data_IF_193162464049
#
_entry.id   IF_193162464049
#
_cell.length_a   1.000
_cell.length_b   1.000
_cell.length_c   1.000
_cell.angle_alpha   90.00
_cell.angle_beta   90.00
_cell.angle_gamma   90.00
#
_symmetry.space_group_name_H-M   'P 1'
#
loop_
_entity.id
_entity.type
_entity.pdbx_description
1 polymer ?
#
# COMPACT_ATOMS: atom_id res chain seq x y z
N UNK A 1 24.64 28.74 7.87
CA UNK A 1 24.13 28.10 6.78
C UNK A 1 23.24 26.87 6.84
N UNK A 2 22.28 26.75 6.88
CA UNK A 2 21.58 25.93 7.06
C UNK A 2 21.67 24.67 5.99
N UNK A 3 21.97 23.69 5.84
CA UNK A 3 22.41 22.60 5.01
C UNK A 3 20.84 22.11 4.84
N UNK A 4 20.28 22.11 4.21
CA UNK A 4 18.82 21.62 3.88
C UNK A 4 19.02 19.84 3.24
N UNK A 5 19.72 18.83 4.58
CA UNK A 5 19.67 17.85 3.76
C UNK A 5 18.78 17.13 3.03
N UNK A 6 18.95 16.65 1.62
CA UNK A 6 18.01 16.29 1.17
C UNK A 6 18.33 14.76 1.44
N UNK A 7 16.80 14.52 1.57
CA UNK A 7 16.76 12.81 2.02
C UNK A 7 15.77 12.51 0.85
N UNK A 8 16.57 11.46 -0.03
CA UNK A 8 15.94 11.09 -1.05
C UNK A 8 14.99 8.97 -0.68
N UNK A 9 14.02 8.76 -0.74
CA UNK A 9 13.52 7.35 -0.61
C UNK A 9 13.18 7.06 -2.31
N UNK A 10 13.89 5.63 -2.53
CA UNK A 10 13.61 5.14 -3.89
C UNK A 10 12.63 4.12 -3.98
N UNK A 11 12.51 3.75 -2.76
CA UNK A 11 11.70 2.46 -3.04
C UNK A 11 10.95 1.83 -1.92
N UNK A 12 10.75 0.82 -1.82
CA UNK A 12 10.69 -0.35 -0.78
C UNK A 12 11.41 -0.73 -0.04
N UNK A 13 11.51 -0.94 0.79
CA UNK A 13 13.20 -1.98 1.59
C UNK A 13 13.31 -3.21 1.18
N UNK A 14 12.47 -3.83 0.57
CA UNK A 14 12.10 -4.97 0.28
C UNK A 14 11.31 -5.79 -0.67
N UNK A 15 11.13 -6.09 -2.20
CA UNK A 15 10.39 -6.56 -2.62
C UNK A 15 10.59 -7.40 -3.83
N UNK A 16 9.74 -8.26 -3.90
CA UNK A 16 9.54 -9.54 -4.24
C UNK A 16 7.97 -9.78 -5.25
N UNK A 17 8.58 -9.90 -6.75
CA UNK A 17 7.44 -10.57 -7.48
C UNK A 17 7.66 -11.80 -8.25
N UNK A 18 6.88 -12.88 -7.99
CA UNK A 18 6.77 -14.35 -8.32
C UNK A 18 5.86 -14.80 -7.94
N UNK A 19 5.20 -15.99 -8.62
CA UNK A 19 4.73 -16.78 -8.02
C UNK A 19 5.19 -17.65 -6.33
N UNK A 20 4.31 -17.40 -5.46
CA UNK A 20 4.90 -17.77 -4.33
C UNK A 20 5.11 -17.01 -3.38
N UNK A 21 5.37 -15.45 -4.23
CA UNK A 21 6.21 -14.33 -3.04
C UNK A 21 5.49 -14.13 -1.82
N UNK A 22 4.25 -14.63 -1.69
CA UNK A 22 3.52 -14.08 -0.05
C UNK A 22 3.95 -15.39 0.61
N UNK A 23 4.52 -16.03 0.48
CA UNK A 23 5.31 -17.07 1.24
C UNK A 23 6.61 -16.35 2.07
N UNK A 24 6.85 -15.11 1.67
CA UNK A 24 8.07 -14.81 1.91
C UNK A 24 7.56 -13.78 3.07
N UNK A 25 6.84 -13.49 3.61
CA UNK A 25 6.37 -12.64 4.73
C UNK A 25 7.03 -13.70 5.88
N UNK A 26 7.11 -15.02 5.84
CA UNK A 26 7.60 -15.72 6.83
C UNK A 26 9.31 -15.41 7.17
N UNK A 27 9.56 -15.07 6.05
CA UNK A 27 11.04 -14.63 6.46
C UNK A 27 11.19 -13.19 6.87
N UNK A 28 10.52 -12.26 7.35
CA UNK A 28 10.50 -11.20 7.95
C UNK A 28 9.86 -10.93 9.14
N UNK A 29 8.84 -11.98 9.45
CA UNK A 29 8.29 -11.62 10.90
C UNK A 29 7.66 -13.32 11.24
N UNK A 30 8.24 -13.43 12.37
CA UNK A 30 8.12 -14.58 13.09
C UNK A 30 6.11 -15.09 12.93
N UNK A 31 6.39 -16.27 13.64
CA UNK A 31 4.95 -16.28 13.49
C UNK A 31 4.30 -15.83 14.84
N UNK A 32 4.59 -15.41 15.65
CA UNK A 32 4.33 -14.85 17.03
C UNK A 32 4.12 -12.89 16.44
N UNK A 33 4.58 -13.06 15.85
CA UNK A 33 4.51 -10.96 15.29
C UNK A 33 3.17 -10.94 13.67
N UNK A 34 3.22 -12.31 13.09
CA UNK A 34 2.27 -12.76 12.61
C UNK A 34 0.34 -12.65 13.35
N UNK A 35 0.44 -13.56 14.05
CA UNK A 35 -0.62 -13.26 15.03
C UNK A 35 -0.82 -12.04 15.21
N UNK A 36 0.03 -11.33 15.80
CA UNK A 36 -0.72 -9.92 15.99
C UNK A 36 -0.83 -9.04 14.74
N UNK A 37 -0.50 -9.57 13.59
CA UNK A 37 -0.49 -8.71 12.31
C UNK A 37 -2.02 -7.61 12.29
N UNK A 38 -2.20 -6.72 11.48
CA UNK A 38 -3.24 -6.04 11.41
C UNK A 38 -3.60 -6.00 9.57
N UNK A 39 -4.83 -7.25 9.16
CA UNK A 39 -4.71 -7.30 7.42
C UNK A 39 -5.50 -6.51 7.47
N UNK A 40 -5.87 -5.36 6.30
CA UNK A 40 -6.97 -4.61 5.87
C UNK A 40 -6.63 -5.03 4.40
N UNK A 41 -7.82 -5.05 3.91
CA UNK A 41 -8.49 -5.91 2.84
C UNK A 41 -9.67 -5.57 2.15
N UNK A 42 -9.77 -5.71 0.80
CA UNK A 42 -10.95 -5.32 0.22
C UNK A 42 -11.93 -6.36 0.06
N UNK A 43 -13.21 -6.66 -0.65
CA UNK A 43 -13.98 -8.25 -0.37
C UNK A 43 -13.34 -8.76 -1.23
N UNK A 44 -13.48 -8.13 -2.72
CA UNK A 44 -12.97 -8.83 -3.90
C UNK A 44 -11.48 -9.10 -3.99
N UNK A 45 -11.08 -8.10 -3.33
CA UNK A 45 -9.65 -8.27 -3.15
C UNK A 45 -9.02 -9.51 -2.48
N UNK A 46 -9.52 -9.63 -1.01
CA UNK A 46 -9.33 -11.14 -0.39
C UNK A 46 -9.81 -12.44 -1.12
N UNK A 47 -10.98 -11.86 -2.05
CA UNK A 47 -11.42 -13.26 -2.45
C UNK A 47 -10.24 -14.18 -3.21
N UNK A 48 -9.60 -13.04 -4.20
CA UNK A 48 -8.80 -13.25 -5.24
C UNK A 48 -7.42 -14.01 -4.57
N UNK A 49 -7.17 -12.86 -3.43
CA UNK A 49 -5.99 -13.23 -2.92
C UNK A 49 -5.72 -14.80 -2.01
N UNK A 50 -6.93 -15.12 -1.48
CA UNK A 50 -7.11 -16.29 -0.75
C UNK A 50 -6.59 -17.89 -0.76
N UNK A 51 -6.59 -17.72 -1.95
CA UNK A 51 -6.06 -19.03 -2.71
C UNK A 51 -3.98 -19.16 -2.17
N UNK A 52 -3.62 -18.07 -1.90
CA UNK A 52 -1.86 -17.66 -2.14
C UNK A 52 -1.64 -17.12 -0.80
N UNK A 53 -2.40 -16.48 -0.18
CA UNK A 53 -2.16 -16.71 1.19
C UNK A 53 -1.60 -17.01 1.99
N UNK A 54 -1.07 -16.90 2.78
CA UNK A 54 -0.13 -17.66 3.59
C UNK A 54 -0.87 -18.32 5.05
N UNK A 55 -0.64 -19.19 5.79
CA UNK A 55 -1.74 -19.86 6.75
C UNK A 55 -1.83 -18.67 7.95
N UNK A 56 -0.48 -17.45 8.28
CA UNK A 56 -0.49 -16.68 9.01
C UNK A 56 -1.86 -15.72 8.67
N UNK A 57 -2.07 -15.64 7.75
CA UNK A 57 -3.69 -14.77 7.60
C UNK A 57 -4.86 -15.73 8.49
N UNK A 58 -4.72 -16.57 8.69
CA UNK A 58 -5.73 -17.50 9.34
C UNK A 58 -5.17 -17.89 11.07
N UNK A 59 -4.21 -17.11 11.48
CA UNK A 59 -4.19 -17.16 13.07
C UNK A 59 -4.82 -16.57 13.88
N UNK A 60 -4.74 -17.29 14.47
CA UNK A 60 -5.51 -16.58 16.01
C UNK A 60 -4.54 -15.26 16.59
N UNK A 61 -5.49 -14.30 16.88
CA UNK A 61 -4.97 -13.12 17.18
C UNK A 61 -4.96 -11.70 16.49
N UNK A 62 -4.61 -12.86 15.29
CA UNK A 62 -4.92 -11.23 13.71
C UNK A 62 -5.85 -10.79 13.75
N UNK A 63 -5.66 -9.26 13.18
CA UNK A 63 -6.75 -8.38 12.91
C UNK A 63 -7.46 -8.01 11.94
N UNK A 64 -8.20 -8.39 11.56
CA UNK A 64 -8.63 -8.34 10.17
C UNK A 64 -9.94 -6.86 9.94
N UNK A 65 -9.48 -6.31 9.16
CA UNK A 65 -9.96 -4.59 8.74
C UNK A 65 -10.58 -4.77 7.75
N UNK A 66 -12.08 -5.01 7.25
CA UNK A 66 -12.57 -5.01 5.86
C UNK A 66 -12.23 -3.19 5.66
N UNK A 67 -11.79 -2.85 4.11
CA UNK A 67 -11.98 -1.19 3.68
C UNK A 67 -13.26 -1.54 2.89
N UNK A 68 -13.42 -0.49 2.98
CA UNK A 68 -14.49 -0.16 2.42
C UNK A 68 -14.02 1.63 2.36
N UNK A 69 -14.68 2.21 0.70
CA UNK A 69 -14.53 3.71 0.18
C UNK A 69 -12.96 4.02 0.13
N UNK A 70 -12.82 5.11 0.93
CA UNK A 70 -11.93 6.45 0.53
C UNK A 70 -10.54 5.77 1.83
N UNK A 71 -9.23 6.55 1.40
CA UNK A 71 -8.34 6.38 2.15
C UNK A 71 -8.91 8.23 3.17
N UNK A 72 -9.28 8.64 4.03
CA UNK A 72 -10.10 9.79 4.99
C UNK A 72 -9.43 9.18 6.10
N UNK A 73 -8.81 10.79 6.64
CA UNK A 73 -8.63 11.22 8.15
C UNK A 73 -9.33 10.28 9.21
N UNK A 74 -10.91 10.66 8.86
CA UNK A 74 -11.72 9.38 9.79
C UNK A 74 -12.05 7.80 9.23
N UNK A 75 -11.67 7.45 8.31
CA UNK A 75 -11.11 6.11 8.14
C UNK A 75 -10.20 5.39 8.59
N UNK A 76 -9.31 6.17 8.91
CA UNK A 76 -8.10 5.56 8.85
C UNK A 76 -7.81 6.09 11.21
N UNK A 77 -8.61 6.99 11.62
CA UNK A 77 -9.12 6.89 12.69
C UNK A 77 -9.36 5.76 13.23
N UNK A 78 -10.49 5.42 12.53
CA UNK A 78 -11.99 4.03 12.98
C UNK A 78 -10.74 2.69 12.67
N UNK A 79 -9.89 3.17 11.56
CA UNK A 79 -9.87 1.40 11.62
C UNK A 79 -8.10 1.65 13.06
N UNK A 80 -7.42 2.66 13.27
CA UNK A 80 -6.60 2.58 14.51
C UNK A 80 -7.52 2.73 15.54
N UNK A 81 -8.44 2.81 16.05
CA UNK A 81 -9.19 2.61 17.10
C UNK A 81 -9.61 1.14 17.24
N UNK A 82 -9.72 0.37 16.62
CA UNK A 82 -10.16 -0.91 16.02
C UNK A 82 -8.98 -1.87 16.74
N UNK A 83 -7.91 -1.26 16.85
CA UNK A 83 -6.43 -2.19 16.66
C UNK A 83 -6.36 -2.01 18.44
N UNK A 84 -5.53 -2.92 18.98
CA UNK A 84 -4.99 -2.75 20.36
C UNK A 84 -3.64 -2.46 19.86
N UNK A 85 -2.80 -1.79 21.28
CA UNK A 85 -1.12 -1.54 21.24
C UNK A 85 -0.31 -2.72 20.90
N UNK A 86 -0.81 -4.24 21.20
CA UNK A 86 0.08 -5.77 20.49
C UNK A 86 0.34 -5.95 18.99
N UNK A 87 -0.10 -4.68 18.09
CA UNK A 87 -0.25 -4.57 17.01
C UNK A 87 1.47 -5.00 16.67
N UNK A 88 1.57 -5.67 15.56
CA UNK A 88 3.39 -5.97 15.16
C UNK A 88 3.42 -5.34 13.83
N UNK A 89 2.20 -5.65 12.78
CA UNK A 89 2.66 -5.30 11.69
C UNK A 89 1.17 -5.02 10.42
N UNK A 90 1.14 -4.11 9.61
CA UNK A 90 -0.06 -3.86 8.87
C UNK A 90 0.45 -4.90 7.87
N UNK A 91 -0.86 -5.30 7.34
CA UNK A 91 -0.29 -6.14 6.03
C UNK A 91 -1.66 -5.26 5.28
N UNK A 92 -1.48 -4.81 4.21
CA UNK A 92 -2.71 -4.30 3.04
C UNK A 92 -2.95 -5.40 1.59
N UNK A 93 -4.03 -5.59 1.24
CA UNK A 93 -4.50 -6.80 0.39
C UNK A 93 -5.15 -5.80 -0.33
N UNK A 94 -4.69 -5.33 -1.71
CA UNK A 94 -6.17 -4.54 -2.82
C UNK A 94 -4.89 -3.86 -3.15
N UNK A 95 -5.87 -2.53 -4.10
CA UNK A 95 -5.61 -1.66 -4.81
C UNK A 95 -4.96 -0.61 -4.32
N UNK A 96 -5.14 0.46 -5.10
CA UNK A 96 -4.11 1.50 -4.37
C UNK A 96 -4.92 2.34 -3.54
N UNK A 97 -6.39 2.80 -3.34
CA UNK A 97 -6.24 3.48 -2.20
C UNK A 97 -7.21 3.04 -1.12
N UNK A 98 -6.91 1.38 -0.86
CA UNK A 98 -6.74 0.46 -0.22
C UNK A 98 -5.23 0.38 0.77
N UNK A 99 -4.03 0.29 -0.41
CA UNK A 99 -3.05 0.42 -0.03
C UNK A 99 -2.76 1.62 0.81
N UNK A 100 -3.25 2.93 0.14
CA UNK A 100 -2.74 4.37 0.92
C UNK A 100 -3.37 4.11 2.17
N UNK A 101 -4.69 3.69 2.48
CA UNK A 101 -5.55 4.04 3.87
C UNK A 101 -4.25 2.53 4.78
N UNK A 102 -3.86 1.59 4.35
CA UNK A 102 -2.97 0.88 5.23
C UNK A 102 -1.70 0.87 5.45
N UNK A 103 -1.16 1.77 4.53
CA UNK A 103 0.04 2.77 4.71
C UNK A 103 -0.08 3.99 5.73
N UNK A 104 -1.07 4.60 5.95
CA UNK A 104 -1.74 6.05 6.75
C UNK A 104 -1.72 5.20 8.21
N UNK A 105 -2.42 4.34 8.39
CA UNK A 105 -3.07 3.05 9.47
C UNK A 105 -1.60 2.33 10.07
N UNK A 106 -0.94 2.12 9.16
CA UNK A 106 0.77 1.79 9.81
C UNK A 106 1.46 3.01 9.74
N UNK A 107 2.00 4.03 8.81
CA UNK A 107 2.30 4.92 10.15
C UNK A 107 1.83 5.68 11.27
N UNK A 108 0.05 5.92 11.96
CA UNK A 108 -0.38 6.03 12.78
C UNK A 108 0.23 5.47 13.83
N UNK A 109 -0.20 4.24 13.58
CA UNK A 109 0.13 2.68 14.73
C UNK A 109 1.80 2.81 14.76
N UNK A 110 2.65 3.46 14.23
CA UNK A 110 4.15 3.56 14.19
C UNK A 110 4.66 2.02 13.67
N UNK A 111 4.06 1.48 13.10
CA UNK A 111 4.40 -0.60 12.73
C UNK A 111 4.87 -0.11 11.56
N UNK A 112 5.74 -0.97 10.89
CA UNK A 112 6.32 -1.82 9.42
C UNK A 112 4.82 -1.77 8.95
N UNK A 113 4.61 -1.67 7.61
CA UNK A 113 3.93 -1.72 6.43
C UNK A 113 4.50 -2.76 5.10
N UNK A 114 3.18 -3.99 5.10
CA UNK A 114 3.23 -5.02 3.79
C UNK A 114 2.46 -4.29 2.61
N UNK A 115 2.70 -4.42 1.58
CA UNK A 115 1.62 -4.13 0.64
C UNK A 115 1.82 -5.37 -0.18
N UNK A 116 0.56 -6.13 -0.09
CA UNK A 116 -0.07 -6.98 -0.97
C UNK A 116 -0.66 -6.16 -2.41
N UNK A 117 -0.41 -5.55 -3.22
CA UNK A 117 -1.38 -5.80 -4.49
C UNK A 117 -1.69 -6.47 -5.25
N UNK A 118 -2.95 -6.43 -5.84
CA UNK A 118 -3.79 -7.38 -6.44
C UNK A 118 -4.27 -6.88 -7.40
N UNK A 119 -4.01 -5.41 -8.10
CA UNK A 119 -4.50 -5.02 -9.53
C UNK A 119 -2.99 -4.47 -9.66
N UNK A 120 -2.83 -4.28 -10.92
CA UNK A 120 -1.83 -3.52 -11.58
C UNK A 120 -2.13 -1.97 -11.98
N UNK A 121 -2.79 -0.95 -11.32
CA UNK A 121 -3.28 0.03 -11.93
C UNK A 121 -2.84 1.45 -11.44
N UNK A 122 -1.81 1.31 -10.20
CA UNK A 122 -1.60 3.15 -9.67
C UNK A 122 -0.09 2.70 -9.27
N UNK A 123 1.03 3.72 -8.97
CA UNK A 123 2.20 2.87 -8.00
C UNK A 123 2.18 2.58 -6.44
N UNK A 124 0.57 2.68 -5.84
CA UNK A 124 0.66 3.19 -4.47
C UNK A 124 1.17 2.04 -4.06
N UNK A 125 1.64 1.12 -4.25
CA UNK A 125 2.24 -0.10 -3.69
C UNK A 125 3.59 -0.12 -3.30
N UNK A 126 4.45 0.70 -4.24
CA UNK A 126 6.12 1.34 -4.47
C UNK A 126 6.07 2.84 -3.85
N UNK A 127 5.25 3.72 -3.54
CA UNK A 127 5.43 4.77 -3.17
C UNK A 127 5.29 5.04 -1.89
N UNK A 128 6.19 5.61 -0.96
CA UNK A 128 6.04 6.31 0.36
C UNK A 128 4.81 7.50 0.65
N UNK A 129 3.87 7.16 -0.22
CA UNK A 129 2.68 8.36 -0.48
C UNK A 129 1.61 8.12 0.08
N UNK A 130 0.42 8.81 0.63
CA UNK A 130 -0.61 8.15 0.33
C UNK A 130 -1.77 9.58 -0.15
N UNK A 131 -3.17 9.06 -0.83
CA UNK A 131 -3.73 10.11 -1.37
C UNK A 131 -4.60 10.35 -0.23
N UNK A 132 -4.69 11.43 0.46
CA UNK A 132 -6.11 11.35 1.04
C UNK A 132 -7.35 12.52 0.68
N UNK A 133 -8.56 11.34 1.00
CA UNK A 133 -9.66 12.13 0.14
C UNK A 133 -10.72 12.50 1.08
N UNK A 134 -11.76 13.68 1.30
CA UNK A 134 -12.70 13.57 1.99
C UNK A 134 -14.33 12.58 1.99
N UNK A 135 -15.12 12.69 2.88
CA UNK A 135 -16.10 11.63 2.77
C UNK A 135 -16.67 11.24 1.20
N UNK A 136 -17.09 12.59 0.56
CA UNK A 136 -17.47 12.57 -0.50
C UNK A 136 -16.91 12.13 -1.97
N UNK A 137 -15.48 11.55 -1.52
CA UNK A 137 -14.60 10.98 -2.51
C UNK A 137 -13.68 11.74 -3.06
N UNK A 138 -13.64 13.21 -2.86
CA UNK A 138 -12.86 13.64 -3.80
C UNK A 138 -11.47 14.05 -3.28
N UNK A 139 -10.08 13.71 -3.95
CA UNK A 139 -8.63 13.62 -3.92
C UNK A 139 -8.88 15.84 -2.87
N UNK A 140 -7.64 15.83 -1.75
CA UNK A 140 -7.93 16.67 -1.11
C UNK A 140 -6.02 16.77 -0.97
N UNK A 141 -5.18 16.20 -0.52
CA UNK A 141 -3.61 15.99 -0.74
C UNK A 141 -3.43 14.88 -0.81
N UNK A 142 -2.31 14.70 -0.79
CA UNK A 142 -1.26 13.58 -0.76
C UNK A 142 -0.24 13.80 0.22
N UNK A 143 -0.08 13.14 1.13
CA UNK A 143 1.17 13.02 1.85
C UNK A 143 2.16 12.12 1.79
N UNK A 144 3.75 12.68 1.98
CA UNK A 144 4.66 11.75 1.47
C UNK A 144 5.24 11.27 3.41
N UNK A 145 5.33 10.39 3.37
CA UNK A 145 6.27 9.66 4.51
C UNK A 145 7.85 9.59 4.40
N UNK A 146 8.37 10.00 5.54
CA UNK A 146 10.09 9.76 5.74
C UNK A 146 10.60 8.16 5.15
N UNK A 147 9.36 7.33 5.65
CA UNK A 147 9.94 6.01 5.06
C UNK A 147 9.26 5.25 3.86
N UNK A 148 9.88 4.75 2.84
CA UNK A 148 9.42 3.49 2.17
C UNK A 148 8.67 2.29 2.70
N UNK A 149 7.36 1.66 2.22
CA UNK A 149 7.32 0.54 2.65
C UNK A 149 8.08 -0.26 2.94
N UNK A 150 7.98 -1.14 4.40
CA UNK A 150 8.88 -2.25 4.44
C UNK A 150 8.98 -3.14 3.54
N UNK A 151 8.24 -4.11 3.03
CA UNK A 151 7.68 -4.60 1.81
C UNK A 151 6.48 -4.69 0.79
N UNK A 152 6.97 -5.05 -0.21
CA UNK A 152 6.26 -5.31 -1.16
C UNK A 152 5.87 -6.64 -1.99
N UNK A 153 4.86 -7.25 -2.12
CA UNK A 153 5.12 -8.85 -2.63
C UNK A 153 3.84 -8.84 -3.44
N UNK A 154 4.78 -9.08 -4.33
CA UNK A 154 3.26 -9.18 -5.70
C UNK A 154 3.14 -10.42 -6.05
N UNK A 155 2.12 -11.28 -5.82
CA UNK A 155 1.61 -12.42 -6.53
C UNK A 155 0.99 -12.31 -7.82
N UNK A 156 1.87 -12.57 -9.05
CA UNK A 156 1.29 -12.26 -10.52
C UNK A 156 -0.20 -12.50 -10.75
N UNK A 157 -0.41 -13.85 -10.01
CA UNK A 157 -1.64 -15.10 -10.45
C UNK A 157 -2.69 -14.26 -10.02
N UNK A 158 -2.15 -13.57 -8.48
CA UNK A 158 -3.85 -12.34 -8.38
C UNK A 158 -3.83 -11.32 -9.08
N UNK A 159 -2.83 -11.18 -9.79
CA UNK A 159 -3.16 -9.77 -10.88
C UNK A 159 -3.93 -9.97 -11.95
N UNK A 160 -3.73 -11.46 -12.33
CA UNK A 160 -3.57 -11.59 -13.60
C UNK A 160 -5.49 -12.40 -13.59
N UNK A 161 -5.40 -12.15 -12.21
CA UNK A 161 -7.34 -12.63 -12.13
C UNK A 161 -8.48 -11.30 -12.03
N UNK A 162 -7.35 -10.46 -11.86
CA UNK A 162 -8.08 -8.67 -11.67
C UNK A 162 -9.16 -8.31 -13.19
N UNK A 163 -9.82 -7.76 -13.28
CA UNK A 163 -10.71 -7.34 -15.01
C UNK A 163 -9.62 -6.59 -15.22
N UNK A 164 -9.62 -6.73 -17.04
CA UNK A 164 -8.73 -6.33 -17.74
C UNK A 164 -8.36 -4.80 -17.58
N UNK A 165 -9.39 -3.81 -17.13
CA UNK A 165 -9.40 -2.49 -17.07
C UNK A 165 -8.29 -1.79 -16.39
N UNK A 166 -8.25 -3.05 -15.47
CA UNK A 166 -7.46 -2.35 -14.04
C UNK A 166 -6.04 -1.97 -14.59
N UNK A 167 -5.48 -3.17 -15.58
CA UNK A 167 -4.47 -3.25 -16.34
C UNK A 167 -3.98 -2.62 -17.54
N UNK A 168 -5.08 -1.93 -18.05
CA UNK A 168 -5.41 -1.10 -19.04
C UNK A 168 -4.83 0.84 -18.18
N UNK A 169 -5.73 0.79 -17.33
CA UNK A 169 -5.67 2.04 -16.02
C UNK A 169 -4.05 1.82 -15.87
N UNK A 170 -3.57 0.94 -15.58
CA UNK A 170 -2.25 0.93 -15.00
C UNK A 170 -1.04 0.97 -16.42
N UNK A 171 -1.55 0.67 -17.64
CA UNK A 171 -0.88 1.27 -18.48
C UNK A 171 -0.81 2.34 -18.91
N UNK A 172 -2.23 3.06 -19.00
CA UNK A 172 -2.37 4.26 -19.08
C UNK A 172 -1.89 5.14 -18.10
N UNK A 173 -1.65 4.87 -16.77
CA UNK A 173 -1.24 5.86 -15.70
C UNK A 173 0.55 5.83 -16.08
N UNK A 174 0.92 4.96 -16.51
CA UNK A 174 2.69 4.90 -16.52
C UNK A 174 2.77 5.69 -17.96
N UNK A 175 1.78 5.36 -18.73
CA UNK A 175 2.29 6.47 -19.89
C UNK A 175 1.73 7.97 -19.93
N UNK A 176 1.29 8.18 -18.72
CA UNK A 176 0.74 9.68 -18.54
C UNK A 176 2.05 10.34 -17.92
N UNK A 177 3.03 8.96 -17.20
CA UNK A 177 3.97 9.86 -16.23
C UNK A 177 5.05 10.37 -17.23
N UNK A 178 5.46 9.92 -18.71
CA UNK A 178 6.32 10.38 -19.68
C UNK A 178 5.79 11.53 -20.04
N UNK A 179 4.30 12.16 -20.15
CA UNK A 179 3.87 13.81 -20.76
C UNK A 179 3.76 14.45 -19.68
N UNK A 180 3.78 13.94 -17.99
CA UNK A 180 3.80 14.62 -16.94
C UNK A 180 5.16 15.57 -16.55
N UNK A 181 6.25 14.54 -16.96
CA UNK A 181 7.69 14.66 -16.78
C UNK A 181 7.93 15.82 -17.61
N UNK A 182 7.54 16.00 -18.91
CA UNK A 182 7.88 16.85 -19.90
C UNK A 182 7.42 17.98 -19.82
N UNK A 183 5.86 17.81 -19.45
CA UNK A 183 5.59 19.05 -18.58
C UNK A 183 6.32 19.98 -17.52
N UNK A 184 6.35 19.03 -16.65
CA UNK A 184 7.59 19.70 -15.24
C UNK A 184 9.19 20.24 -15.60
N UNK A 185 9.69 19.55 -16.34
CA UNK A 185 10.43 19.75 -16.99
C UNK A 185 10.68 21.69 -18.29
N UNK A 186 9.33 21.74 -18.73
CA UNK A 186 8.89 23.35 -19.47
C UNK A 186 9.08 24.48 -18.66
N UNK A 187 8.01 23.72 -17.69
CA UNK A 187 7.93 24.68 -16.20
C UNK A 187 9.19 25.30 -15.10
N UNK A 188 10.37 24.33 -15.53
CA UNK A 188 10.89 24.31 -14.48
C UNK A 188 12.58 25.09 -15.55
N UNK A 189 12.46 24.82 -16.65
CA UNK A 189 12.84 25.80 -17.85
C UNK A 189 12.98 27.23 -17.92
N UNK A 190 11.44 27.14 -17.47
CA UNK A 190 10.84 29.09 -17.84
C UNK A 190 11.32 29.66 -16.22
N UNK A 191 11.42 28.89 -15.34
CA UNK A 191 11.68 29.77 -13.96
C UNK A 191 13.28 29.91 -14.20
N UNK A 192 13.72 29.52 -14.42
CA UNK A 192 15.63 30.16 -14.94
C UNK A 192 15.74 30.73 -16.14
#
# INVERSE_FOLDING_TARGET
MNHTEIRVVTGPANYFSHAGSLERLTDFFTPEQLSHAVWVYGERAIAAARPYLPEAFERAGAKHLQFTGHCSERHVAQLAHACNDDRQVVIGVGGGALLDTAKALARRLALPFVAIPTIAATCAAWTPLSVWYNDAGQALQFEIFDDANFLVLVEPRIILQAPDDYLLAGIGDTLAKWYEALCLRRILKRCH
#
